data_IF_613031802822
#
_entry.id   IF_613031802822
#
_cell.length_a   1.000
_cell.length_b   1.000
_cell.length_c   1.000
_cell.angle_alpha   90.00
_cell.angle_beta   90.00
_cell.angle_gamma   90.00
#
_symmetry.space_group_name_H-M   'P 1'
#
loop_
_entity.id
_entity.type
_entity.pdbx_description
1 polymer ?
#
# COMPACT_ATOMS: atom_id res chain seq x y z
N UNK A 1 -16.99 72.97 -2.88
CA UNK A 1 -18.72 72.99 -2.74
C UNK A 1 -19.30 72.12 -3.68
N UNK A 2 -20.61 71.32 -3.30
CA UNK A 2 -21.06 71.18 -1.67
C UNK A 2 -21.57 69.56 -1.84
N UNK A 3 -20.99 69.14 -0.70
CA UNK A 3 -21.59 68.90 0.44
C UNK A 3 -23.35 68.31 0.15
N UNK A 4 -24.13 67.33 0.59
CA UNK A 4 -23.93 66.06 1.71
C UNK A 4 -25.18 65.64 2.08
N UNK A 5 -24.89 64.54 3.31
CA UNK A 5 -26.18 63.98 4.00
C UNK A 5 -26.75 63.10 3.32
N UNK A 6 -26.56 61.18 3.79
CA UNK A 6 -26.12 61.13 4.74
C UNK A 6 -27.47 61.26 6.06
N UNK A 7 -28.08 60.21 5.91
CA UNK A 7 -28.28 59.50 7.29
C UNK A 7 -28.44 57.69 7.50
N UNK A 8 -27.74 57.13 8.31
CA UNK A 8 -27.86 56.81 9.60
C UNK A 8 -28.74 56.16 10.31
N UNK A 9 -28.97 54.74 10.70
CA UNK A 9 -29.06 54.44 11.62
C UNK A 9 -30.36 53.44 11.42
N UNK A 10 -30.77 52.47 12.11
CA UNK A 10 -30.06 51.83 12.98
C UNK A 10 -30.57 49.47 12.48
N UNK A 11 -28.99 48.74 12.64
CA UNK A 11 -28.56 48.51 14.22
C UNK A 11 -29.71 47.32 14.39
N UNK A 12 -30.03 46.24 14.33
CA UNK A 12 -30.72 45.14 14.93
C UNK A 12 -29.67 44.14 14.48
N UNK A 13 -28.97 43.39 15.65
CA UNK A 13 -27.99 42.02 15.03
C UNK A 13 -29.76 41.13 15.24
N UNK A 14 -28.97 39.92 14.05
CA UNK A 14 -29.32 38.40 14.69
C UNK A 14 -28.15 37.72 13.82
N UNK A 15 -27.73 36.98 14.80
CA UNK A 15 -26.80 36.41 14.49
C UNK A 15 -26.28 35.56 13.90
N UNK A 16 -24.56 36.10 14.05
CA UNK A 16 -23.61 35.53 13.40
C UNK A 16 -23.90 34.03 13.97
N UNK A 17 -25.01 33.37 13.60
CA UNK A 17 -24.47 31.94 13.62
C UNK A 17 -23.28 31.37 13.60
N UNK A 18 -22.08 31.28 14.35
CA UNK A 18 -21.23 30.14 14.14
C UNK A 18 -21.35 29.12 13.44
N UNK A 19 -21.78 28.91 11.91
CA UNK A 19 -21.33 28.01 11.28
C UNK A 19 -20.47 27.56 11.22
N UNK A 20 -20.23 26.16 12.54
CA UNK A 20 -19.04 25.13 11.77
C UNK A 20 -19.47 25.15 10.46
N UNK A 21 -18.38 25.64 9.43
CA UNK A 21 -18.75 24.99 8.13
C UNK A 21 -18.69 23.49 8.20
N UNK A 22 -19.50 23.15 8.06
CA UNK A 22 -19.68 21.53 8.11
C UNK A 22 -18.72 20.95 7.28
N UNK A 23 -17.54 20.13 7.42
CA UNK A 23 -16.64 20.23 6.65
C UNK A 23 -16.85 19.23 5.64
N UNK A 24 -17.51 19.65 4.48
CA UNK A 24 -17.95 18.44 3.65
C UNK A 24 -17.08 17.55 3.00
N UNK A 25 -17.15 16.13 3.56
CA UNK A 25 -16.36 15.35 3.17
C UNK A 25 -16.37 14.64 1.98
N UNK A 26 -17.92 14.58 1.98
CA UNK A 26 -18.32 14.16 0.68
C UNK A 26 -19.85 14.74 0.42
N UNK A 27 -19.48 15.09 -0.94
CA UNK A 27 -20.56 15.74 -1.85
C UNK A 27 -21.24 14.73 -2.73
N UNK A 28 -22.84 14.65 -2.12
CA UNK A 28 -24.01 13.90 -3.23
C UNK A 28 -25.02 14.27 -3.65
N UNK A 29 -24.62 13.91 -5.01
CA UNK A 29 -25.58 14.91 -6.13
C UNK A 29 -26.73 13.97 -6.44
N UNK A 30 -27.77 14.09 -7.09
CA UNK A 30 -28.34 13.17 -7.86
C UNK A 30 -29.68 13.91 -7.92
N UNK A 31 -30.45 13.60 -8.86
CA UNK A 31 -31.93 13.72 -9.81
C UNK A 31 -32.81 12.99 -9.00
N UNK A 32 -33.92 13.24 -8.74
CA UNK A 32 -35.52 12.54 -8.51
C UNK A 32 -35.71 12.39 -9.49
N UNK A 33 -36.40 10.86 -9.54
CA UNK A 33 -37.67 10.35 -11.06
C UNK A 33 -38.80 11.20 -11.10
N UNK A 34 -38.42 11.48 -12.30
CA UNK A 34 -40.17 11.71 -12.14
C UNK A 34 -41.05 10.67 -11.37
N UNK A 35 -42.47 11.27 -11.09
CA UNK A 35 -43.39 10.16 -10.62
C UNK A 35 -43.02 10.11 -9.38
N UNK A 36 -41.96 10.22 -8.66
CA UNK A 36 -41.96 10.20 -7.04
C UNK A 36 -42.21 11.25 -7.02
N UNK A 37 -42.37 10.97 -5.84
CA UNK A 37 -43.07 11.96 -4.44
C UNK A 37 -41.60 12.43 -3.57
N UNK A 38 -41.88 13.90 -3.43
CA UNK A 38 -40.44 14.34 -2.77
C UNK A 38 -41.20 14.31 -1.11
N UNK A 39 -42.13 13.78 -0.87
CA UNK A 39 -42.51 13.63 0.22
C UNK A 39 -41.97 12.30 0.77
N UNK A 40 -41.24 12.08 1.70
CA UNK A 40 -40.50 11.55 2.69
C UNK A 40 -39.53 10.86 2.04
N UNK A 41 -38.73 11.49 1.15
CA UNK A 41 -37.61 10.93 0.54
C UNK A 41 -36.24 11.64 1.02
N UNK A 42 -35.64 10.18 1.29
CA UNK A 42 -34.29 10.41 2.01
C UNK A 42 -33.04 10.00 1.03
N UNK A 43 -31.79 10.87 1.10
CA UNK A 43 -30.45 9.85 1.11
C UNK A 43 -30.38 9.46 2.95
N UNK A 44 -30.57 8.10 2.81
CA UNK A 44 -29.97 7.44 3.58
C UNK A 44 -28.30 6.74 3.40
N UNK A 45 -27.92 7.07 4.57
CA UNK A 45 -26.06 6.21 4.58
C UNK A 45 -26.54 5.35 5.72
N UNK A 46 -25.19 5.19 6.38
CA UNK A 46 -25.29 4.13 7.24
C UNK A 46 -25.30 4.77 8.40
N UNK A 47 -25.04 6.17 8.80
CA UNK A 47 -25.67 6.20 10.30
C UNK A 47 -26.71 7.20 9.95
N UNK A 48 -27.18 8.02 8.61
CA UNK A 48 -28.14 9.15 9.37
C UNK A 48 -28.78 8.94 8.12
N UNK A 49 -30.27 9.71 8.04
CA UNK A 49 -30.92 9.61 6.56
C UNK A 49 -31.37 10.90 6.80
N UNK A 50 -30.69 11.60 5.08
CA UNK A 50 -30.82 13.15 4.57
C UNK A 50 -31.77 13.43 4.20
N UNK A 51 -33.07 14.40 4.57
CA UNK A 51 -34.22 14.78 3.63
C UNK A 51 -33.81 15.12 1.97
N UNK A 52 -34.57 14.79 1.17
CA UNK A 52 -34.30 15.40 -0.07
C UNK A 52 -35.71 16.28 -0.30
N UNK A 53 -35.40 17.74 -0.69
CA UNK A 53 -36.34 18.54 -0.41
C UNK A 53 -36.73 18.62 -1.83
N UNK A 54 -35.78 18.88 -2.89
CA UNK A 54 -36.04 18.76 -4.35
C UNK A 54 -35.15 18.31 -4.84
N UNK A 55 -35.65 18.26 -6.64
CA UNK A 55 -35.53 17.31 -7.52
C UNK A 55 -34.34 17.13 -8.18
N UNK A 56 -33.52 17.89 -8.04
CA UNK A 56 -31.71 18.19 -8.17
C UNK A 56 -31.60 18.11 -6.94
N UNK A 57 -30.74 17.66 -6.17
CA UNK A 57 -30.23 17.70 -4.47
C UNK A 57 -28.88 17.57 -4.59
N UNK A 58 -28.14 18.56 -3.71
CA UNK A 58 -26.58 18.51 -3.30
C UNK A 58 -26.93 18.32 -2.13
N UNK A 59 -26.20 17.37 -1.34
CA UNK A 59 -26.46 16.70 -0.10
C UNK A 59 -24.83 16.56 0.30
N UNK A 60 -24.52 17.77 1.61
CA UNK A 60 -22.93 17.23 2.30
C UNK A 60 -23.04 16.40 3.08
N UNK A 61 -22.02 15.29 3.27
CA UNK A 61 -21.50 14.62 4.55
C UNK A 61 -20.37 14.54 5.14
N UNK A 62 -20.13 14.25 6.46
CA UNK A 62 -19.12 14.11 6.96
C UNK A 62 -18.68 12.60 6.76
N UNK A 63 -17.54 12.29 7.14
CA UNK A 63 -16.76 10.83 6.91
C UNK A 63 -17.94 10.08 8.15
N UNK A 64 -18.09 11.00 9.17
CA UNK A 64 -18.29 10.44 10.46
C UNK A 64 -20.24 9.89 10.22
N UNK A 65 -20.69 10.50 9.35
CA UNK A 65 -22.35 10.17 9.26
C UNK A 65 -21.86 9.12 7.91
N UNK A 66 -20.97 8.53 7.23
CA UNK A 66 -20.98 7.28 6.43
C UNK A 66 -20.42 6.31 7.02
N UNK A 67 -19.65 6.30 8.20
CA UNK A 67 -19.64 5.14 9.07
C UNK A 67 -17.87 4.51 7.97
N UNK A 68 -16.98 5.33 7.10
CA UNK A 68 -16.62 4.69 6.19
C UNK A 68 -15.44 3.96 6.70
N UNK A 69 -15.44 3.18 6.57
CA UNK A 69 -14.78 1.84 7.32
C UNK A 69 -13.25 1.99 5.86
N UNK A 70 -11.89 2.21 6.55
CA UNK A 70 -10.72 1.46 5.27
C UNK A 70 -10.29 0.44 5.06
N UNK A 71 -11.23 0.26 4.19
CA UNK A 71 -11.43 -1.23 3.45
C UNK A 71 -11.35 -0.57 2.01
N UNK A 72 -10.71 -1.66 1.21
CA UNK A 72 -10.48 -1.84 -0.83
C UNK A 72 -11.54 -1.48 -0.63
N UNK A 73 -12.34 -2.95 -0.57
CA UNK A 73 -13.67 -2.66 -1.18
C UNK A 73 -14.50 -2.45 0.10
N UNK A 74 -15.81 -1.41 -0.41
CA UNK A 74 -16.49 -0.75 0.88
C UNK A 74 -17.80 -1.79 0.89
N UNK A 75 -18.06 -2.07 2.31
CA UNK A 75 -18.95 -2.46 2.65
C UNK A 75 -20.63 -1.65 2.88
N UNK A 76 -19.93 -0.08 2.77
CA UNK A 76 -20.90 1.22 3.15
C UNK A 76 -21.66 1.63 1.66
N UNK A 77 -22.85 1.51 1.71
CA UNK A 77 -23.55 1.68 0.35
C UNK A 77 -24.63 2.49 0.96
N UNK A 78 -24.78 3.90 -0.06
CA UNK A 78 -25.90 4.93 0.40
C UNK A 78 -26.84 4.99 -1.14
N UNK A 79 -28.37 5.23 -0.69
CA UNK A 79 -29.20 4.73 -0.83
C UNK A 79 -30.44 5.88 -1.11
N UNK A 80 -30.96 6.54 -2.47
CA UNK A 80 -31.68 6.96 -2.19
C UNK A 80 -33.33 6.27 -2.71
N UNK A 81 -33.59 6.72 -0.51
CA UNK A 81 -34.93 6.20 -0.84
C UNK A 81 -36.16 6.45 -0.40
N UNK A 82 -37.35 5.91 -0.71
CA UNK A 82 -38.76 6.21 -0.70
C UNK A 82 -39.43 5.74 0.63
N UNK A 83 -39.27 6.45 1.79
CA UNK A 83 -39.95 5.80 2.80
C UNK A 83 -41.85 6.05 2.96
N UNK A 84 -42.46 6.61 1.53
CA UNK A 84 -44.19 6.75 1.45
C UNK A 84 -44.68 5.33 2.06
N UNK A 85 -44.19 4.19 1.61
CA UNK A 85 -45.22 3.32 1.79
C UNK A 85 -44.23 1.80 2.90
N UNK A 86 -45.49 1.41 3.20
CA UNK A 86 -44.78 0.14 4.51
C UNK A 86 -44.01 -0.29 4.24
N UNK A 87 -42.74 -0.21 3.13
CA UNK A 87 -41.37 -0.89 3.01
C UNK A 87 -40.98 0.09 2.52
N UNK A 88 -39.64 1.08 2.84
CA UNK A 88 -38.68 1.80 2.51
C UNK A 88 -38.30 0.99 1.00
N UNK A 89 -38.32 1.83 -0.04
CA UNK A 89 -37.90 1.82 -1.47
C UNK A 89 -36.35 1.94 -1.52
N UNK A 90 -35.72 0.97 -2.43
CA UNK A 90 -34.77 2.21 -2.68
C UNK A 90 -34.38 2.34 -4.11
N UNK A 91 -34.21 3.46 -4.58
CA UNK A 91 -34.34 3.50 -6.07
C UNK A 91 -33.44 4.02 -6.73
N UNK A 92 -32.49 4.74 -5.97
CA UNK A 92 -30.69 4.56 -6.28
C UNK A 92 -30.12 4.41 -5.31
N UNK A 93 -28.60 3.46 -5.83
CA UNK A 93 -27.84 3.35 -4.59
C UNK A 93 -26.47 3.28 -5.24
N UNK A 94 -25.45 3.66 -4.58
CA UNK A 94 -24.03 4.06 -4.98
C UNK A 94 -22.92 3.33 -3.43
N UNK A 95 -21.82 2.97 -3.96
CA UNK A 95 -20.90 2.19 -3.14
C UNK A 95 -20.09 3.97 -2.65
N UNK A 96 -19.54 3.44 -1.33
CA UNK A 96 -18.77 4.63 -1.06
C UNK A 96 -17.29 4.26 -0.63
N UNK A 97 -16.76 4.74 -0.97
CA UNK A 97 -15.06 4.59 -0.55
C UNK A 97 -14.44 5.52 -0.22
N UNK A 98 -13.20 5.33 1.22
CA UNK A 98 -12.52 6.49 1.66
C UNK A 98 -11.86 7.21 0.48
N UNK A 99 -11.51 7.28 -0.71
CA UNK A 99 -10.85 7.75 -1.53
C UNK A 99 -12.00 8.91 -1.77
N UNK A 100 -13.69 8.61 -1.54
CA UNK A 100 -14.83 9.61 -2.78
C UNK A 100 -14.49 10.78 -2.17
N UNK A 101 -14.78 11.46 -2.95
CA UNK A 101 -15.18 13.06 -3.12
C UNK A 101 -16.09 13.22 -3.27
N UNK A 102 -16.69 13.08 -4.43
CA UNK A 102 -18.55 13.27 -4.61
C UNK A 102 -18.93 12.03 -5.17
N UNK A 103 -20.27 12.05 -4.81
CA UNK A 103 -20.86 10.87 -4.99
C UNK A 103 -22.10 11.11 -6.49
N UNK A 104 -22.42 10.92 -7.42
CA UNK A 104 -23.41 11.13 -8.37
C UNK A 104 -24.59 10.10 -8.06
N UNK A 105 -26.02 9.98 -7.44
CA UNK A 105 -26.87 8.87 -6.94
C UNK A 105 -27.38 8.57 -8.12
N UNK A 106 -27.46 7.82 -8.88
CA UNK A 106 -28.26 7.56 -9.53
C UNK A 106 -28.43 6.49 -10.68
N UNK A 107 -28.61 6.29 -11.84
CA UNK A 107 -28.53 4.95 -12.92
C UNK A 107 -27.00 4.69 -13.09
N UNK A 108 -26.60 4.95 -13.48
CA UNK A 108 -24.88 4.51 -13.78
C UNK A 108 -24.48 4.15 -12.11
N UNK A 109 -24.56 5.00 -10.96
CA UNK A 109 -23.75 4.40 -9.97
C UNK A 109 -24.60 3.12 -9.38
N UNK A 110 -25.98 3.11 -9.59
CA UNK A 110 -27.04 1.36 -9.45
C UNK A 110 -26.23 0.71 -10.06
N UNK A 111 -26.01 0.49 -11.65
CA UNK A 111 -25.73 -0.19 -12.39
C UNK A 111 -23.93 -0.72 -11.73
N UNK A 112 -23.20 0.40 -11.96
CA UNK A 112 -21.92 0.35 -11.52
C UNK A 112 -21.42 -0.73 -9.99
N UNK A 113 -22.69 -0.62 -9.24
CA UNK A 113 -22.52 -1.61 -7.99
C UNK A 113 -22.72 -3.08 -8.54
N UNK A 114 -23.63 -3.37 -9.58
CA UNK A 114 -23.74 -4.66 -9.50
C UNK A 114 -22.85 -5.00 -11.14
N UNK A 115 -22.23 -3.84 -11.69
CA UNK A 115 -20.57 -4.50 -12.42
C UNK A 115 -19.90 -5.13 -11.35
N UNK A 116 -19.65 -4.07 -10.43
CA UNK A 116 -18.39 -4.47 -9.56
C UNK A 116 -18.27 -5.98 -9.03
N UNK A 117 -19.76 -5.99 -8.04
CA UNK A 117 -19.88 -7.16 -7.48
C UNK A 117 -18.96 -7.99 -6.20
N UNK A 118 -18.49 -6.29 -5.70
CA UNK A 118 -18.00 -6.56 -4.37
C UNK A 118 -16.46 -6.72 -4.57
N UNK A 119 -16.06 -7.04 -6.30
CA UNK A 119 -15.01 -7.03 -6.85
C UNK A 119 -13.84 -5.79 -6.83
N UNK A 120 -14.56 -4.55 -7.02
CA UNK A 120 -14.02 -3.23 -7.12
C UNK A 120 -13.05 -2.53 -5.86
N UNK A 121 -12.31 -2.08 -6.26
CA UNK A 121 -11.91 -0.99 -5.19
C UNK A 121 -12.55 0.40 -5.99
N UNK A 122 -11.74 1.28 -5.61
CA UNK A 122 -12.43 3.04 -6.23
C UNK A 122 -11.91 3.17 -7.31
N UNK A 123 -10.67 2.63 -7.91
CA UNK A 123 -10.05 2.84 -8.88
C UNK A 123 -11.05 2.07 -10.37
N UNK A 124 -11.65 1.03 -9.91
CA UNK A 124 -12.28 0.40 -11.37
C UNK A 124 -13.63 0.68 -10.99
N UNK A 125 -13.98 0.82 -9.97
CA UNK A 125 -15.60 1.38 -9.90
C UNK A 125 -15.35 2.83 -10.96
N UNK A 126 -14.28 4.02 -10.86
CA UNK A 126 -14.57 5.20 -11.02
C UNK A 126 -14.41 4.75 -12.53
N UNK A 127 -13.61 3.66 -13.10
CA UNK A 127 -13.42 3.84 -14.86
C UNK A 127 -14.74 3.18 -15.00
N UNK A 128 -15.08 2.31 -14.20
CA UNK A 128 -16.48 1.61 -14.87
C UNK A 128 -17.74 2.65 -14.65
N UNK A 129 -17.71 3.59 -13.79
CA UNK A 129 -18.95 4.77 -14.28
C UNK A 129 -18.37 5.49 -15.50
N UNK A 130 -17.02 5.96 -15.63
CA UNK A 130 -17.43 6.73 -16.51
C UNK A 130 -17.41 5.83 -18.40
N UNK A 131 -17.59 4.93 -18.37
CA UNK A 131 -17.30 3.73 -19.46
C UNK A 131 -18.61 4.25 -20.17
N UNK A 132 -18.34 4.41 -21.61
CA UNK A 132 -19.29 4.25 -22.11
C UNK A 132 -20.62 3.55 -22.78
N UNK A 133 -20.56 2.20 -22.31
CA UNK A 133 -20.94 1.14 -22.18
C UNK A 133 -21.85 0.76 -21.11
N UNK A 134 -21.39 1.04 -20.19
CA UNK A 134 -22.37 1.78 -18.67
C UNK A 134 -23.24 2.84 -18.84
N UNK A 135 -22.54 3.49 -19.34
CA UNK A 135 -23.86 5.09 -19.41
C UNK A 135 -24.39 4.78 -20.73
N UNK A 136 -24.70 4.04 -21.55
CA UNK A 136 -25.67 3.70 -22.44
C UNK A 136 -27.10 3.03 -21.73
N UNK A 137 -26.14 1.84 -20.98
CA UNK A 137 -27.02 1.03 -20.24
C UNK A 137 -27.83 1.97 -19.01
N UNK A 138 -26.95 2.93 -18.02
CA UNK A 138 -27.82 3.94 -17.53
C UNK A 138 -28.82 4.55 -17.99
N UNK A 139 -28.79 5.15 -18.85
CA UNK A 139 -29.90 5.48 -19.79
C UNK A 139 -30.84 4.64 -20.61
N UNK A 140 -31.20 3.86 -20.73
CA UNK A 140 -32.03 2.57 -20.68
C UNK A 140 -32.31 2.00 -19.15
N UNK A 141 -31.84 2.52 -18.06
CA UNK A 141 -32.36 2.07 -16.85
C UNK A 141 -33.14 3.29 -16.25
N UNK A 142 -32.87 4.56 -16.30
CA UNK A 142 -33.47 5.57 -16.17
C UNK A 142 -34.33 5.80 -16.73
N UNK A 143 -34.71 5.41 -17.75
CA UNK A 143 -36.35 5.10 -18.39
C UNK A 143 -37.18 3.98 -17.81
N UNK A 144 -37.09 3.33 -16.98
CA UNK A 144 -37.77 2.27 -15.76
C UNK A 144 -38.52 2.80 -15.12
N UNK A 145 -39.47 2.76 -14.79
CA UNK A 145 -40.74 3.53 -13.65
C UNK A 145 -39.52 3.40 -12.11
N UNK A 146 -39.67 4.22 -11.51
CA UNK A 146 -38.70 3.92 -10.43
C UNK A 146 -39.53 3.33 -9.62
N UNK A 147 -40.69 2.83 -9.50
CA UNK A 147 -41.87 2.25 -8.67
C UNK A 147 -42.15 0.76 -8.81
N UNK A 148 -41.37 0.15 -10.14
CA UNK A 148 -41.01 -1.04 -10.53
C UNK A 148 -39.97 -1.68 -10.73
N UNK A 149 -39.99 -2.37 -9.56
CA UNK A 149 -38.54 -2.91 -8.71
C UNK A 149 -38.58 -4.61 -10.01
N UNK A 150 -39.77 -4.95 -10.21
CA UNK A 150 -39.28 -5.97 -11.21
C UNK A 150 -39.12 -5.56 -12.60
N UNK A 151 -39.36 -4.66 -13.14
CA UNK A 151 -39.16 -4.22 -14.45
C UNK A 151 -37.23 -3.58 -14.48
N UNK A 152 -36.99 -3.22 -13.51
CA UNK A 152 -35.68 -3.08 -12.53
C UNK A 152 -34.76 -4.28 -12.35
N UNK A 153 -35.15 -4.87 -11.70
CA UNK A 153 -35.04 -6.61 -11.47
C UNK A 153 -34.81 -7.28 -13.36
N UNK A 154 -35.18 -6.98 -14.14
CA UNK A 154 -35.34 -7.80 -15.19
C UNK A 154 -34.30 -7.16 -16.01
N UNK A 155 -34.30 -6.05 -15.73
CA UNK A 155 -33.22 -5.39 -16.52
C UNK A 155 -31.87 -5.65 -16.18
N UNK A 156 -31.42 -5.76 -14.94
CA UNK A 156 -30.50 -6.36 -14.55
C UNK A 156 -29.95 -7.69 -15.12
N UNK A 157 -31.16 -8.99 -14.71
CA UNK A 157 -30.98 -10.09 -14.83
C UNK A 157 -30.39 -10.10 -16.67
N UNK A 158 -30.99 -9.40 -17.49
CA UNK A 158 -30.92 -9.40 -19.07
C UNK A 158 -29.51 -8.94 -19.06
N UNK A 159 -29.15 -7.55 -18.46
CA UNK A 159 -27.56 -7.31 -19.04
C UNK A 159 -26.70 -8.03 -17.73
N UNK A 160 -26.85 -8.94 -17.28
CA UNK A 160 -25.90 -9.33 -15.93
C UNK A 160 -24.65 -9.95 -16.60
N UNK A 161 -24.51 -10.17 -18.19
CA UNK A 161 -23.04 -10.79 -18.67
C UNK A 161 -22.26 -9.66 -19.14
N UNK A 162 -23.56 -8.41 -19.49
CA UNK A 162 -22.55 -7.12 -20.13
C UNK A 162 -22.03 -6.01 -18.65
N UNK A 163 -22.99 -6.47 -17.75
CA UNK A 163 -22.46 -6.04 -16.95
C UNK A 163 -21.34 -6.67 -15.94
N UNK A 164 -21.09 -8.22 -15.92
CA UNK A 164 -19.99 -8.05 -15.58
C UNK A 164 -18.76 -8.28 -16.50
N UNK A 165 -18.60 -8.20 -17.51
CA UNK A 165 -17.79 -7.64 -18.66
C UNK A 165 -16.79 -6.66 -18.32
N UNK A 166 -18.15 -5.16 -17.80
CA UNK A 166 -17.62 -3.69 -17.75
C UNK A 166 -15.92 -3.77 -16.22
N UNK A 167 -16.50 -4.64 -15.70
CA UNK A 167 -15.53 -5.02 -14.60
C UNK A 167 -14.22 -5.08 -15.37
N UNK A 168 -14.02 -5.71 -16.49
CA UNK A 168 -12.26 -5.77 -17.60
C UNK A 168 -12.52 -4.93 -18.40
N UNK A 169 -13.72 -4.07 -18.71
CA UNK A 169 -14.02 -2.89 -19.58
C UNK A 169 -12.50 -2.81 -20.94
N UNK A 170 -12.68 -4.11 -21.50
CA UNK A 170 -11.90 -4.83 -22.38
C UNK A 170 -10.00 -5.17 -22.24
N UNK A 171 -10.50 -5.09 -20.94
CA UNK A 171 -8.68 -5.61 -20.50
C UNK A 171 -8.93 -6.91 -20.60
N UNK A 172 -7.43 -7.10 -20.91
CA UNK A 172 -7.20 -8.58 -20.76
C UNK A 172 -5.90 -9.15 -19.96
N UNK A 173 -6.04 -9.10 -18.54
CA UNK A 173 -5.57 -9.28 -17.10
C UNK A 173 -4.15 -10.40 -17.97
N UNK A 174 -3.37 -9.75 -17.61
CA UNK A 174 -2.06 -11.13 -17.73
C UNK A 174 -2.28 -12.01 -16.85
N UNK A 175 -1.34 -13.15 -16.93
CA UNK A 175 -1.59 -14.42 -16.16
C UNK A 175 -0.09 -14.18 -15.32
N UNK A 176 -0.19 -14.65 -14.12
CA UNK A 176 1.07 -14.55 -12.98
C UNK A 176 2.07 -15.08 -14.17
N UNK A 177 3.65 -14.93 -14.05
CA UNK A 177 5.12 -15.42 -14.89
C UNK A 177 4.77 -16.84 -13.86
N UNK A 178 5.28 -17.73 -14.63
CA UNK A 178 5.82 -19.46 -14.30
C UNK A 178 6.51 -19.24 -12.76
N UNK A 179 6.43 -19.57 -11.71
CA UNK A 179 7.21 -19.08 -10.30
C UNK A 179 7.69 -20.56 -9.79
N UNK A 180 8.89 -20.50 -9.93
CA UNK A 180 9.09 -22.27 -9.44
C UNK A 180 8.88 -22.12 -7.63
N UNK A 181 7.94 -23.02 -7.42
CA UNK A 181 7.05 -22.97 -6.33
C UNK A 181 7.64 -24.36 -5.54
N UNK A 182 8.76 -24.87 -5.84
CA UNK A 182 9.22 -26.30 -5.38
C UNK A 182 9.53 -26.51 -3.45
N UNK A 183 10.03 -24.73 -3.46
CA UNK A 183 10.42 -24.55 -2.07
C UNK A 183 9.94 -23.43 -1.44
N UNK A 184 8.61 -23.31 -1.59
CA UNK A 184 8.08 -22.07 -1.58
C UNK A 184 6.50 -22.18 -1.28
N UNK A 185 6.05 -22.48 0.28
CA UNK A 185 5.25 -23.29 0.90
C UNK A 185 5.35 -21.88 1.87
N UNK A 186 4.72 -20.40 1.71
CA UNK A 186 4.50 -19.44 2.13
C UNK A 186 3.14 -19.10 2.78
N UNK A 187 2.95 -19.47 4.07
CA UNK A 187 1.85 -18.51 4.28
C UNK A 187 1.11 -17.36 4.16
N UNK A 188 -0.18 -17.17 3.19
CA UNK A 188 -0.27 -15.36 3.33
C UNK A 188 0.05 -14.94 4.59
N UNK A 189 1.17 -14.04 4.42
CA UNK A 189 2.33 -13.22 5.28
C UNK A 189 1.62 -12.95 6.59
N UNK A 190 2.36 -13.56 7.60
CA UNK A 190 1.44 -13.79 9.12
C UNK A 190 1.92 -12.54 9.66
N UNK A 191 2.96 -11.76 8.88
CA UNK A 191 3.28 -10.78 10.19
C UNK A 191 4.82 -11.04 10.64
N UNK A 192 5.27 -12.39 10.60
CA UNK A 192 6.17 -12.42 11.88
C UNK A 192 7.59 -13.40 10.66
N UNK A 193 7.87 -13.23 9.26
CA UNK A 193 8.90 -13.59 9.15
C UNK A 193 9.84 -12.81 8.36
N UNK A 194 9.86 -11.50 8.65
CA UNK A 194 10.64 -10.32 7.71
C UNK A 194 11.55 -9.82 8.00
N UNK A 195 12.28 -9.99 9.04
CA UNK A 195 13.99 -10.01 9.29
C UNK A 195 14.87 -9.41 7.98
N UNK A 196 15.03 -8.04 8.04
CA UNK A 196 15.88 -7.77 7.47
C UNK A 196 16.90 -7.40 8.58
N UNK A 197 18.39 -7.61 7.84
CA UNK A 197 19.23 -7.06 9.07
C UNK A 197 19.08 -5.68 9.09
N UNK A 198 19.89 -4.75 9.67
CA UNK A 198 20.18 -3.74 9.76
C UNK A 198 21.79 -3.63 9.32
N UNK A 199 22.28 -2.25 8.53
CA UNK A 199 23.16 -1.94 8.50
C UNK A 199 24.25 -2.72 9.60
N UNK A 200 24.61 -2.24 10.45
CA UNK A 200 25.17 -3.00 11.90
C UNK A 200 25.02 -3.97 12.24
N UNK A 201 23.80 -4.99 12.02
CA UNK A 201 23.52 -5.87 12.49
C UNK A 201 24.73 -6.88 11.54
N UNK A 202 24.53 -6.36 10.06
CA UNK A 202 25.60 -7.01 9.19
C UNK A 202 26.80 -7.01 9.18
N UNK A 203 27.40 -6.20 9.74
CA UNK A 203 28.26 -5.84 9.33
C UNK A 203 28.75 -6.47 10.86
N UNK A 204 28.01 -6.60 11.45
CA UNK A 204 28.65 -7.17 13.44
C UNK A 204 28.29 -8.80 13.48
N UNK A 205 27.38 -9.48 12.35
CA UNK A 205 27.71 -10.59 12.34
C UNK A 205 28.52 -10.89 11.59
N UNK A 206 28.73 -10.61 10.05
CA UNK A 206 29.95 -11.15 9.24
C UNK A 206 31.12 -10.88 9.94
N UNK A 207 31.57 -10.12 10.83
CA UNK A 207 32.64 -10.05 11.37
C UNK A 207 32.84 -11.04 12.75
N UNK A 208 31.90 -11.01 13.18
CA UNK A 208 31.90 -12.54 13.60
C UNK A 208 32.05 -13.81 13.99
N UNK A 209 31.35 -13.89 12.82
CA UNK A 209 31.05 -15.13 11.85
C UNK A 209 32.80 -15.31 11.45
N UNK A 210 33.42 -14.18 10.50
CA UNK A 210 34.39 -14.35 9.88
C UNK A 210 35.56 -14.44 10.77
N UNK A 211 35.77 -13.81 11.86
CA UNK A 211 37.03 -13.81 12.90
C UNK A 211 36.98 -15.41 13.73
N UNK A 212 35.33 -15.27 13.99
CA UNK A 212 35.01 -16.91 14.46
C UNK A 212 35.80 -17.78 13.83
N UNK A 213 35.46 -18.34 12.57
CA UNK A 213 35.93 -19.31 11.70
C UNK A 213 36.84 -19.10 11.31
N UNK A 214 37.93 -17.95 11.11
CA UNK A 214 39.61 -18.19 10.40
C UNK A 214 40.54 -18.23 11.55
N UNK A 215 39.39 -17.51 12.87
CA UNK A 215 40.56 -18.03 14.00
C UNK A 215 40.30 -19.28 14.85
N UNK A 216 39.35 -20.39 14.28
CA UNK A 216 39.71 -21.14 14.67
C UNK A 216 40.48 -22.38 13.35
N UNK A 217 40.55 -21.65 12.57
CA UNK A 217 41.28 -22.88 11.13
C UNK A 217 42.72 -22.45 11.59
N UNK A 218 42.89 -20.95 11.85
CA UNK A 218 44.79 -20.10 12.15
C UNK A 218 44.92 -21.28 13.43
N UNK A 219 43.76 -21.75 14.28
CA UNK A 219 44.36 -22.20 15.74
C UNK A 219 44.82 -23.54 15.75
N UNK A 220 44.33 -24.20 14.67
CA UNK A 220 44.67 -25.58 13.97
C UNK A 220 46.07 -25.96 13.48
N UNK A 221 46.49 -24.83 12.82
CA UNK A 221 47.19 -25.05 11.77
C UNK A 221 48.74 -24.57 12.29
N UNK A 222 48.67 -23.84 13.41
CA UNK A 222 49.81 -22.87 14.13
C UNK A 222 49.26 -22.80 15.76
N UNK A 223 50.26 -23.61 16.61
CA UNK A 223 50.30 -23.60 17.56
C UNK A 223 50.70 -22.02 18.81
N UNK A 224 51.72 -21.17 17.87
CA UNK A 224 52.05 -19.99 17.94
C UNK A 224 51.03 -19.15 18.26
N UNK A 225 49.86 -18.82 17.27
CA UNK A 225 48.88 -18.32 16.59
C UNK A 225 47.78 -18.69 18.00
N UNK A 226 47.36 -20.20 18.39
CA UNK A 226 46.87 -20.05 19.69
C UNK A 226 47.16 -20.09 20.71
N UNK A 227 47.99 -20.10 21.21
CA UNK A 227 49.12 -19.22 22.30
C UNK A 227 48.82 -17.42 22.29
N UNK A 228 49.11 -17.13 20.96
CA UNK A 228 48.93 -15.09 20.73
C UNK A 228 47.08 -15.28 21.58
N UNK A 229 46.47 -16.23 20.58
CA UNK A 229 45.11 -15.93 21.03
C UNK A 229 44.88 -16.02 22.28
N UNK A 230 45.34 -17.10 22.93
CA UNK A 230 44.88 -17.15 24.66
C UNK A 230 45.44 -16.31 25.28
N UNK A 231 46.41 -15.47 25.01
CA UNK A 231 46.88 -14.29 25.38
C UNK A 231 45.76 -12.80 25.72
N UNK A 232 45.84 -12.68 24.88
CA UNK A 232 44.79 -11.16 24.14
C UNK A 232 43.40 -11.98 24.76
N UNK A 233 42.99 -13.11 24.91
CA UNK A 233 41.54 -13.54 25.49
C UNK A 233 40.10 -11.98 25.26
N UNK A 234 41.05 -11.47 26.40
CA UNK A 234 39.88 -10.76 26.97
C UNK A 234 40.12 -9.05 25.80
N UNK A 235 40.81 -9.20 25.02
CA UNK A 235 40.66 -7.99 24.34
C UNK A 235 39.50 -8.39 23.09
N UNK A 236 39.59 -9.50 23.03
CA UNK A 236 39.63 -10.84 21.24
C UNK A 236 37.80 -10.40 21.77
N UNK A 237 37.66 -11.09 23.04
CA UNK A 237 35.81 -11.37 23.24
C UNK A 237 35.25 -10.30 23.59
N UNK A 238 36.45 -8.83 23.63
CA UNK A 238 35.65 -7.82 23.84
C UNK A 238 35.41 -6.74 21.92
N UNK A 239 36.27 -7.31 21.26
CA UNK A 239 36.31 -6.82 19.51
C UNK A 239 34.52 -7.81 19.38
N UNK A 240 34.29 -8.44 20.01
CA UNK A 240 33.24 -9.44 19.50
C UNK A 240 31.62 -9.16 20.00
N UNK A 241 31.94 -8.04 20.83
CA UNK A 241 30.62 -7.36 21.69
C UNK A 241 30.78 -6.23 22.23
N UNK A 242 29.36 -5.27 22.57
CA UNK A 242 29.08 -4.14 23.03
C UNK A 242 29.55 -3.19 22.51
N UNK A 243 29.52 -2.59 21.09
CA UNK A 243 29.42 -1.69 20.56
C UNK A 243 28.05 -0.46 20.18
N UNK A 244 27.93 0.59 20.21
CA UNK A 244 27.03 1.28 20.04
C UNK A 244 26.89 1.44 18.60
N UNK A 245 28.26 1.85 18.29
CA UNK A 245 28.41 1.49 16.27
C UNK A 245 29.40 0.82 15.47
N UNK A 246 29.33 0.69 14.69
CA UNK A 246 30.29 -0.01 13.66
C UNK A 246 31.66 0.47 13.89
N UNK A 247 31.24 2.39 13.66
CA UNK A 247 32.80 3.05 13.45
C UNK A 247 33.67 2.68 15.33
N UNK A 248 33.07 2.66 16.50
CA UNK A 248 33.62 2.70 17.49
C UNK A 248 34.22 0.82 17.58
N UNK A 249 33.54 0.15 17.24
CA UNK A 249 34.10 -1.17 16.92
C UNK A 249 35.02 -1.18 15.60
N UNK A 250 35.32 -0.64 15.19
CA UNK A 250 36.36 -0.67 14.09
C UNK A 250 37.80 0.69 14.47
N UNK A 251 37.83 1.23 15.16
CA UNK A 251 38.56 1.93 16.03
C UNK A 251 39.33 0.56 17.12
N UNK A 252 38.38 0.41 18.34
CA UNK A 252 38.65 -0.59 19.06
C UNK A 252 39.67 -1.92 18.21
N UNK A 253 39.00 -2.09 16.95
CA UNK A 253 40.05 -3.31 15.88
C UNK A 253 41.52 -2.35 15.86
N UNK A 254 41.64 -1.65 15.07
CA UNK A 254 42.57 -0.77 15.11
C UNK A 254 43.62 -1.14 16.11
N UNK A 255 43.25 -0.07 17.33
CA UNK A 255 43.82 -0.38 18.07
C UNK A 255 44.73 -1.62 18.80
N UNK A 256 43.68 -3.06 18.55
CA UNK A 256 44.11 -4.12 19.18
C UNK A 256 45.67 -4.33 17.83
N UNK A 257 44.40 -4.17 16.94
CA UNK A 257 45.73 -4.90 15.49
C UNK A 257 47.00 -4.13 15.49
N UNK A 258 47.45 -2.48 16.26
CA UNK A 258 47.91 -1.74 16.22
C UNK A 258 49.07 -2.61 17.48
N UNK A 259 48.58 -2.73 18.60
CA UNK A 259 49.21 -3.43 19.76
C UNK A 259 50.07 -5.06 19.34
N UNK A 260 48.89 -5.69 18.82
CA UNK A 260 49.15 -7.25 18.42
C UNK A 260 50.83 -7.23 16.95
N UNK A 261 50.64 -5.81 16.18
CA UNK A 261 51.80 -5.44 15.41
C UNK A 261 53.00 -5.35 16.14
N UNK A 262 52.69 -4.27 17.17
CA UNK A 262 54.08 -4.23 18.20
C UNK A 262 54.86 -5.24 18.94
N UNK A 263 54.09 -6.15 18.84
CA UNK A 263 55.09 -7.11 19.76
C UNK A 263 56.27 -7.80 18.92
N UNK A 264 56.37 -7.40 17.22
CA UNK A 264 56.81 -7.79 16.26
C UNK A 264 56.74 -9.66 16.13
N UNK A 265 55.88 -10.32 16.86
CA UNK A 265 55.76 -11.84 16.74
C UNK A 265 54.92 -12.15 15.50
N UNK A 266 55.54 -12.93 14.81
CA UNK A 266 54.98 -13.36 13.27
C UNK A 266 53.56 -14.36 13.62
N UNK A 267 53.33 -14.55 14.65
CA UNK A 267 52.01 -15.58 15.15
C UNK A 267 50.88 -14.01 15.60
N UNK A 268 51.45 -13.01 16.45
CA UNK A 268 50.60 -11.96 16.61
C UNK A 268 50.03 -11.14 15.11
N UNK A 269 50.92 -10.79 14.41
CA UNK A 269 51.13 -10.53 12.89
C UNK A 269 50.01 -11.41 12.48
N UNK A 270 49.73 -12.12 12.34
CA UNK A 270 48.82 -13.54 11.45
C UNK A 270 47.65 -13.21 12.26
N UNK A 271 47.22 -12.98 13.88
CA UNK A 271 46.07 -12.76 14.66
C UNK A 271 45.34 -11.34 13.76
N UNK A 272 46.39 -10.51 14.16
CA UNK A 272 46.48 -9.14 13.41
C UNK A 272 46.17 -8.59 12.33
N UNK A 273 45.89 -9.47 11.17
CA UNK A 273 45.60 -9.78 10.30
C UNK A 273 44.43 -10.70 9.70
N UNK A 274 43.93 -11.40 10.72
CA UNK A 274 42.62 -12.27 10.40
C UNK A 274 41.14 -10.74 11.05
N UNK A 275 41.63 -9.76 11.98
CA UNK A 275 40.91 -9.01 12.37
C UNK A 275 40.28 -7.61 11.25
N UNK A 276 41.71 -7.32 10.52
CA UNK A 276 41.66 -6.21 9.87
C UNK A 276 41.07 -7.02 8.24
N UNK A 277 41.35 -8.31 8.10
CA UNK A 277 40.51 -9.06 7.12
C UNK A 277 38.83 -9.05 7.09
N UNK A 278 38.44 -9.38 8.49
CA UNK A 278 37.32 -9.68 8.96
C UNK A 278 36.77 -8.38 8.49
N UNK A 279 37.24 -7.01 9.01
CA UNK A 279 36.61 -5.54 8.70
C UNK A 279 36.14 -5.60 7.19
N UNK A 280 37.24 -5.79 6.13
CA UNK A 280 37.08 -5.47 4.68
C UNK A 280 35.77 -6.38 4.49
N UNK A 281 35.91 -7.78 4.90
CA UNK A 281 35.06 -8.82 4.71
C UNK A 281 33.45 -7.86 5.09
N UNK A 282 33.42 -7.34 6.07
CA UNK A 282 31.97 -6.90 6.72
C UNK A 282 31.38 -5.89 5.68
N UNK A 283 32.33 -4.54 5.78
CA UNK A 283 32.36 -3.78 4.26
C UNK A 283 31.84 -4.25 3.10
N UNK A 284 32.71 -5.36 2.77
CA UNK A 284 32.34 -6.42 0.95
C UNK A 284 31.05 -6.73 1.30
N UNK A 285 30.40 -7.57 2.59
CA UNK A 285 29.60 -7.86 2.48
C UNK A 285 28.21 -6.58 2.52
N UNK A 286 28.57 -5.80 3.45
CA UNK A 286 27.45 -4.73 3.44
C UNK A 286 27.74 -3.92 2.02
N UNK A 287 28.02 -3.86 1.38
CA UNK A 287 28.45 -2.64 -0.11
C UNK A 287 27.78 -4.24 -1.09
N UNK A 288 28.43 -5.69 -1.18
CA UNK A 288 27.43 -6.41 -1.94
C UNK A 288 25.92 -6.60 -1.12
N UNK A 289 25.36 -6.03 -0.20
CA UNK A 289 23.85 -6.47 -0.05
C UNK A 289 23.20 -4.97 -0.04
N UNK A 290 23.55 -4.00 -0.08
CA UNK A 290 23.32 -2.83 -0.37
C UNK A 290 23.76 -2.98 -2.31
N UNK A 291 24.38 -3.07 -3.17
CA UNK A 291 24.67 -3.01 -4.36
C UNK A 291 23.61 -3.88 -5.14
N UNK A 292 23.56 -5.30 -4.93
CA UNK A 292 22.48 -6.56 -5.04
C UNK A 292 22.38 -6.57 -6.64
N UNK A 293 23.22 -5.84 -7.42
CA UNK A 293 23.05 -5.26 -8.78
C UNK A 293 22.49 -6.70 -9.75
N UNK A 294 21.37 -6.68 -10.52
CA UNK A 294 21.09 -7.55 -11.42
C UNK A 294 20.42 -9.09 -10.77
N UNK A 295 20.22 -9.18 -9.41
CA UNK A 295 19.93 -10.25 -8.96
C UNK A 295 18.41 -10.63 -8.60
N UNK A 296 17.69 -10.10 -9.79
CA UNK A 296 16.19 -9.45 -9.46
C UNK A 296 15.10 -10.98 -9.58
N UNK A 297 14.73 -11.18 -8.77
CA UNK A 297 14.42 -13.02 -8.68
C UNK A 297 13.44 -12.72 -9.73
N UNK A 298 12.23 -11.99 -9.70
CA UNK A 298 11.18 -12.03 -10.75
C UNK A 298 11.95 -11.24 -12.41
N UNK A 299 11.91 -11.68 -13.29
CA UNK A 299 12.44 -11.56 -14.79
C UNK A 299 11.29 -10.56 -15.33
N UNK A 300 10.23 -10.01 -15.13
CA UNK A 300 8.83 -9.33 -15.30
C UNK A 300 9.69 -8.16 -14.88
N UNK A 301 10.23 -7.74 -13.74
CA UNK A 301 10.90 -6.52 -13.05
C UNK A 301 11.66 -5.56 -13.55
N UNK A 302 12.65 -6.73 -14.68
CA UNK A 302 13.37 -6.20 -15.75
C UNK A 302 13.01 -4.92 -16.52
N UNK A 303 11.59 -4.75 -16.84
CA UNK A 303 11.10 -4.37 -17.88
C UNK A 303 10.93 -3.14 -17.58
N UNK A 304 11.48 -2.05 -18.14
CA UNK A 304 11.50 -0.62 -17.63
C UNK A 304 10.51 -0.34 -18.18
N UNK A 305 10.20 -0.26 -19.44
CA UNK A 305 8.20 0.23 -20.10
C UNK A 305 6.96 -0.66 -19.20
N UNK A 306 7.14 -1.34 -17.70
CA UNK A 306 6.28 -1.31 -17.36
C UNK A 306 4.57 -0.37 -17.09
N UNK A 307 4.31 -0.74 -17.49
CA UNK A 307 2.62 -0.02 -16.59
C UNK A 307 2.71 -0.42 -14.96
N UNK A 308 1.79 0.61 -14.06
CA UNK A 308 1.73 0.65 -13.00
C UNK A 308 1.31 -0.48 -12.43
N UNK A 309 0.04 -0.77 -12.99
CA UNK A 309 -1.07 -1.98 -12.67
C UNK A 309 -0.29 -3.38 -12.64
N UNK A 310 0.56 -3.67 -13.59
CA UNK A 310 1.72 -4.88 -13.98
C UNK A 310 2.25 -4.36 -13.27
N UNK A 311 3.31 -3.89 -12.44
CA UNK A 311 4.35 -3.44 -11.69
C UNK A 311 3.90 -3.77 -9.66
N UNK A 312 3.05 -3.08 -9.98
CA UNK A 312 2.42 -3.55 -8.43
C UNK A 312 1.80 -5.33 -8.19
N UNK A 313 1.18 -5.61 -9.29
CA UNK A 313 0.69 -6.84 -9.26
C UNK A 313 2.02 -7.94 -9.42
N UNK A 314 3.29 -7.74 -9.98
CA UNK A 314 4.56 -8.37 -10.05
C UNK A 314 5.05 -7.90 -8.72
N UNK A 315 5.21 -6.90 -8.56
CA UNK A 315 5.54 -6.89 -6.35
C UNK A 315 4.68 -7.73 -5.55
N UNK A 316 3.26 -7.78 -5.64
CA UNK A 316 2.88 -8.58 -4.35
C UNK A 316 2.71 -9.89 -4.58
N UNK A 317 3.56 -10.59 -5.69
CA UNK A 317 3.63 -11.63 -6.22
C UNK A 317 5.09 -12.05 -5.05
N UNK A 318 6.50 -10.92 -5.75
CA UNK A 318 7.15 -10.70 -5.10
C UNK A 318 6.88 -11.11 -3.58
N UNK A 319 6.74 -10.64 -3.25
CA UNK A 319 6.38 -10.21 -1.82
C UNK A 319 6.03 -11.18 -1.32
N UNK A 320 5.08 -12.15 -1.81
CA UNK A 320 4.41 -13.56 -1.54
C UNK A 320 4.89 -14.67 -1.24
N UNK A 321 6.12 -14.55 -2.78
CA UNK A 321 6.55 -15.85 -2.96
C UNK A 321 8.07 -15.99 -2.56
N UNK A 322 8.85 -14.75 -2.33
CA UNK A 322 10.41 -14.98 -2.24
C UNK A 322 10.55 -14.41 -0.83
N UNK A 323 9.47 -14.07 0.51
CA UNK A 323 9.71 -13.38 1.87
C UNK A 323 10.71 -14.41 2.13
N UNK A 324 11.13 -15.71 1.94
CA UNK A 324 11.98 -17.13 2.97
C UNK A 324 13.53 -16.63 2.28
N UNK A 325 13.68 -16.32 1.09
CA UNK A 325 15.09 -15.82 0.81
C UNK A 325 15.62 -14.43 0.74
N UNK A 326 15.71 -14.05 1.88
CA UNK A 326 15.64 -12.71 2.58
C UNK A 326 16.75 -12.40 1.30
N UNK A 327 17.97 -12.49 0.66
CA UNK A 327 18.80 -11.97 -0.13
C UNK A 327 18.01 -11.56 -1.38
N UNK A 328 17.15 -12.72 -2.36
CA UNK A 328 16.58 -12.49 -3.57
C UNK A 328 15.36 -10.92 -3.16
N UNK A 329 14.93 -11.08 -1.64
CA UNK A 329 13.82 -10.39 -1.44
C UNK A 329 14.59 -8.99 -1.14
N UNK A 330 15.29 -8.95 -0.77
CA UNK A 330 16.09 -7.57 -0.66
C UNK A 330 16.73 -7.16 -1.41
N UNK A 331 16.79 -7.57 -2.94
CA UNK A 331 17.07 -7.43 -4.34
C UNK A 331 15.83 -6.57 -4.56
N UNK A 332 14.86 -6.76 -3.88
CA UNK A 332 13.40 -6.22 -4.57
C UNK A 332 13.58 -4.59 -4.14
N UNK A 333 14.12 -4.12 -2.75
CA UNK A 333 14.40 -3.05 -2.36
C UNK A 333 14.92 -1.47 -2.99
N UNK A 334 15.25 -0.89 -3.12
CA UNK A 334 15.84 -0.27 -3.50
C UNK A 334 17.12 0.63 -2.16
N UNK A 335 18.08 1.37 -3.36
CA UNK A 335 19.09 1.30 -2.44
C UNK A 335 18.94 2.15 -1.32
N UNK A 336 18.10 3.20 -1.53
CA UNK A 336 18.04 4.44 -0.25
C UNK A 336 16.96 3.46 0.28
N UNK A 337 15.97 2.63 0.43
CA UNK A 337 15.05 1.82 0.87
C UNK A 337 16.14 1.13 1.89
N UNK A 338 17.01 0.31 1.44
CA UNK A 338 17.87 -0.33 2.19
C UNK A 338 18.85 0.34 3.16
N UNK A 339 19.16 1.84 2.93
CA UNK A 339 19.95 2.18 3.94
C UNK A 339 19.22 2.97 4.97
N UNK A 340 18.01 2.82 4.86
CA UNK A 340 16.75 3.62 5.24
C UNK A 340 16.45 2.22 6.19
N UNK A 341 16.88 1.43 6.20
CA UNK A 341 16.35 0.04 7.84
C UNK A 341 16.50 0.58 9.31
N UNK A 342 16.18 1.43 9.40
CA UNK A 342 15.00 0.41 10.62
C UNK A 342 13.83 1.36 10.89
N UNK A 343 12.68 0.80 9.57
CA UNK A 343 11.28 0.93 10.00
C UNK A 343 11.30 0.03 11.03
N UNK A 344 10.59 0.59 11.98
CA UNK A 344 10.17 -0.16 13.26
C UNK A 344 9.28 -1.90 12.91
N UNK A 345 10.88 -3.14 12.80
CA UNK A 345 10.05 -4.36 11.75
C UNK A 345 8.48 -4.54 11.74
N UNK A 346 8.05 -4.00 13.08
CA UNK A 346 6.28 -4.12 12.86
C UNK A 346 5.64 -3.39 12.23
N UNK A 347 6.38 -1.95 11.60
CA UNK A 347 5.92 -0.98 10.49
C UNK A 347 5.74 -1.61 8.99
N UNK A 348 7.02 -1.60 8.68
CA UNK A 348 7.25 -2.87 7.50
C UNK A 348 6.43 -3.78 7.15
N UNK A 349 6.37 -4.33 8.22
CA UNK A 349 5.46 -5.92 8.16
C UNK A 349 4.08 -5.10 8.18
N UNK A 350 3.78 -4.30 8.92
CA UNK A 350 2.03 -3.78 8.37
C UNK A 350 2.17 -3.50 6.96
N UNK A 351 2.92 -2.76 6.69
CA UNK A 351 2.82 -2.03 5.02
C UNK A 351 3.05 -3.20 4.37
N UNK A 352 4.40 -4.31 4.12
CA UNK A 352 4.24 -5.48 3.50
C UNK A 352 3.31 -6.17 3.34
N UNK A 353 2.59 -6.54 4.57
CA UNK A 353 1.44 -7.07 4.73
C UNK A 353 0.51 -6.79 3.93
N UNK A 354 0.27 -5.03 3.71
CA UNK A 354 -1.04 -4.89 2.91
C UNK A 354 -0.98 -4.80 1.61
N UNK A 355 0.61 -5.01 1.00
CA UNK A 355 0.75 -5.04 -0.29
C UNK A 355 0.35 -6.67 -0.47
N UNK A 356 0.84 -7.59 0.07
CA UNK A 356 0.76 -9.51 0.16
C UNK A 356 -1.01 -9.61 0.23
N UNK A 357 -1.55 -8.83 1.31
CA UNK A 357 -3.11 -9.07 1.48
C UNK A 357 -4.01 -8.30 0.45
N UNK A 358 -3.19 -7.50 -0.61
CA UNK A 358 -3.85 -6.81 -1.50
C UNK A 358 -4.71 -7.74 -2.18
N UNK A 359 -4.49 -9.10 -3.01
CA UNK A 359 -5.21 -10.20 -3.32
C UNK A 359 -6.62 -10.45 -3.00
N UNK A 360 -6.41 -10.76 -1.25
CA UNK A 360 -7.37 -11.16 -0.74
C UNK A 360 -8.47 -9.89 -0.43
N UNK A 361 -8.16 -8.45 -0.43
CA UNK A 361 -9.01 -7.47 -0.59
C UNK A 361 -9.96 -7.31 -1.32
N UNK A 362 -8.85 -7.66 -2.76
CA UNK A 362 -10.06 -7.41 -3.72
C UNK A 362 -10.92 -8.48 -4.04
N UNK A 363 -10.98 -9.52 -3.36
CA UNK A 363 -12.22 -10.32 -3.09
C UNK A 363 -12.52 -11.91 -4.33
N UNK A 364 -10.92 -12.22 -3.96
CA UNK A 364 -10.75 -13.92 -4.14
C UNK A 364 -9.99 -14.54 -3.75
N UNK A 365 -9.87 -16.05 -3.52
CA UNK A 365 -9.42 -16.90 -2.96
C UNK A 365 -7.82 -17.72 -3.13
N UNK A 366 -7.61 -17.17 -4.54
CA UNK A 366 -6.22 -17.52 -5.31
C UNK A 366 -5.10 -16.20 -5.19
N UNK A 367 -3.96 -16.51 -5.14
CA UNK A 367 -2.71 -15.98 -6.14
C UNK A 367 -3.04 -15.01 -7.45
N UNK A 368 -3.51 -16.42 -8.29
CA UNK A 368 -3.81 -15.97 -9.56
C UNK A 368 -5.39 -15.03 -9.79
N UNK A 369 -5.90 -15.05 -9.06
CA UNK A 369 -6.82 -14.11 -9.31
C UNK A 369 -6.59 -12.94 -8.83
N UNK A 370 -6.21 -13.02 -7.96
CA UNK A 370 -5.67 -11.71 -7.02
C UNK A 370 -4.95 -10.54 -8.06
N UNK A 371 -4.05 -11.57 -8.59
CA UNK A 371 -3.09 -10.82 -10.00
C UNK A 371 -3.56 -10.07 -10.73
N UNK A 372 -4.77 -10.50 -11.44
CA UNK A 372 -5.68 -10.21 -12.68
C UNK A 372 -6.16 -8.98 -11.79
N UNK A 373 -7.27 -9.32 -10.81
CA UNK A 373 -7.66 -7.99 -9.73
C UNK A 373 -7.11 -6.95 -9.73
N UNK A 374 -5.92 -7.07 -8.94
CA UNK A 374 -4.98 -5.90 -9.07
C UNK A 374 -4.70 -5.00 -10.50
N UNK A 375 -4.29 -6.13 -11.70
CA UNK A 375 -4.04 -5.25 -12.71
C UNK A 375 -5.38 -4.57 -13.20
N UNK A 376 -6.59 -4.96 -13.01
CA UNK A 376 -7.91 -4.49 -13.20
C UNK A 376 -8.34 -3.25 -12.25
N UNK A 377 -7.98 -3.06 -10.88
CA UNK A 377 -8.37 -2.61 -9.89
C UNK A 377 -7.24 -0.88 -10.46
N UNK A 378 -5.72 -1.21 -10.66
CA UNK A 378 -5.28 -0.15 -10.47
C UNK A 378 -5.24 -0.05 -12.08
N UNK A 379 -5.45 -0.17 -13.17
CA UNK A 379 -5.43 0.34 -14.52
C UNK A 379 -5.54 1.96 -14.61
N UNK A 380 -4.47 2.09 -15.88
CA UNK A 380 -4.22 3.83 -15.73
C UNK A 380 -4.16 4.12 -14.78
N UNK A 381 -4.44 3.80 -12.98
CA UNK A 381 -4.17 4.43 -11.69
C UNK A 381 -3.15 5.42 -11.60
N UNK A 382 -2.08 5.70 -12.93
CA UNK A 382 -0.94 6.51 -12.67
C UNK A 382 -0.69 6.49 -14.48
N UNK A 383 0.04 6.98 -15.20
CA UNK A 383 0.51 6.94 -16.36
C UNK A 383 2.07 6.31 -16.04
N UNK A 384 1.99 6.41 -17.16
CA UNK A 384 3.15 5.13 -17.32
C UNK A 384 4.26 5.63 -17.27
N UNK A 385 5.80 5.39 -16.90
CA UNK A 385 6.52 5.78 -16.23
C UNK A 385 7.91 4.60 -16.67
N UNK A 386 8.94 4.95 -16.91
CA UNK A 386 10.48 4.02 -16.66
C UNK A 386 11.41 4.36 -16.04
N UNK A 387 11.08 5.47 -14.92
CA UNK A 387 12.02 5.79 -13.99
C UNK A 387 11.44 5.73 -12.60
N UNK A 388 10.15 5.90 -12.47
CA UNK A 388 9.34 6.16 -10.77
C UNK A 388 8.14 6.22 -11.31
N UNK A 389 7.55 5.53 -10.10
CA UNK A 389 6.20 5.43 -10.48
C UNK A 389 6.22 6.24 -8.34
N UNK A 390 5.14 6.79 -8.41
CA UNK A 390 5.03 7.06 -6.82
C UNK A 390 3.19 7.50 -6.72
N UNK A 391 2.58 6.24 -6.00
CA UNK A 391 1.21 5.99 -5.75
C UNK A 391 0.91 6.22 -4.36
N UNK A 392 0.08 7.11 -4.11
CA UNK A 392 -0.52 7.15 -2.83
C UNK A 392 -2.19 7.65 -2.97
N UNK A 393 -2.57 6.95 -1.98
CA UNK A 393 -4.19 7.05 -1.96
C UNK A 393 -4.58 7.38 -0.09
N UNK A 394 -5.99 7.50 0.00
CA UNK A 394 -6.31 7.06 1.56
C UNK A 394 -5.64 5.98 2.15
N UNK A 395 -5.25 4.79 1.66
CA UNK A 395 -5.55 3.70 2.44
C UNK A 395 -3.82 3.11 2.54
N UNK A 396 -3.24 3.84 1.62
CA UNK A 396 -2.02 3.09 1.68
C UNK A 396 -1.15 4.11 0.40
N UNK A 397 0.61 4.28 0.66
CA UNK A 397 1.51 4.76 -0.55
C UNK A 397 2.15 3.88 -0.81
N UNK A 398 2.54 3.90 -1.97
CA UNK A 398 3.78 2.66 -2.52
C UNK A 398 4.60 4.01 -3.39
N UNK A 399 6.12 3.68 -3.14
CA UNK A 399 6.14 3.80 -4.86
C UNK A 399 7.32 3.26 -5.44
N UNK A 400 7.67 3.22 -6.54
CA UNK A 400 8.40 2.30 -7.06
C UNK A 400 9.90 2.91 -8.10
N UNK A 401 11.24 2.64 -8.16
CA UNK A 401 12.38 3.10 -8.83
C UNK A 401 12.89 2.13 -9.69
N UNK A 402 13.02 2.44 -11.03
CA UNK A 402 13.68 1.64 -12.03
C UNK A 402 14.95 1.81 -11.68
N UNK A 403 15.63 0.88 -11.36
CA UNK A 403 17.45 1.10 -10.66
C UNK A 403 17.87 -0.14 -11.00
N UNK A 404 19.20 -0.20 -11.65
CA UNK A 404 19.90 -1.24 -11.86
C UNK A 404 19.29 -2.61 -12.54
N UNK A 405 18.70 -2.04 -13.55
CA UNK A 405 18.35 -2.78 -14.67
C UNK A 405 17.20 -3.26 -13.72
N UNK A 406 16.01 -2.99 -12.82
CA UNK A 406 14.80 -3.55 -12.59
C UNK A 406 14.08 -2.52 -11.73
N UNK A 407 13.25 -2.78 -11.54
CA UNK A 407 12.19 -1.66 -10.25
C UNK A 407 12.03 -2.19 -9.18
N UNK A 408 12.02 -1.67 -8.65
CA UNK A 408 12.51 -1.80 -7.03
C UNK A 408 11.70 -0.87 -5.78
N UNK A 409 11.39 -1.57 -4.98
CA UNK A 409 10.15 -0.88 -4.18
C UNK A 409 10.91 0.41 -3.28
N UNK A 410 10.45 1.50 -3.33
CA UNK A 410 11.55 2.95 -2.84
C UNK A 410 10.84 3.34 -1.36
N UNK A 411 9.29 3.20 -1.22
CA UNK A 411 9.07 3.44 -0.37
C UNK A 411 7.22 2.15 -0.17
N UNK A 412 7.00 2.05 1.19
CA UNK A 412 5.81 1.37 1.72
C UNK A 412 5.08 1.95 2.70
N UNK A 413 3.92 2.31 2.79
CA UNK A 413 3.44 2.51 4.07
C UNK A 413 1.90 2.24 3.58
N UNK A 414 1.29 1.92 5.12
CA UNK A 414 -0.09 1.75 5.21
C UNK A 414 -0.57 3.18 5.64
N UNK A 415 -0.71 4.16 5.01
CA UNK A 415 -1.44 5.43 5.75
C UNK A 415 -2.67 5.28 7.05
N UNK A 416 -2.20 5.70 7.88
CA UNK A 416 -2.92 5.97 8.98
C UNK A 416 -4.20 6.22 8.22
N UNK A 417 -5.46 5.46 8.10
CA UNK A 417 -6.91 5.67 7.89
C UNK A 417 -6.87 6.41 9.22
N UNK A 418 -6.47 8.18 9.11
CA UNK A 418 -7.01 8.91 11.00
C UNK A 418 -8.06 7.93 11.47
N UNK A 419 -7.81 7.54 12.29
CA UNK A 419 -9.43 6.40 13.04
C UNK A 419 -9.67 7.45 13.66
N UNK A 420 -10.72 8.18 12.89
CA UNK A 420 -11.64 9.18 13.13
C UNK A 420 -11.31 9.50 14.49
N UNK A 421 -11.02 10.31 14.77
CA UNK A 421 -10.75 10.87 16.70
C UNK A 421 -12.18 11.28 16.69
N UNK A 422 -12.19 10.46 17.41
CA UNK A 422 -13.28 10.58 18.09
C UNK A 422 -13.35 11.82 19.08
N UNK A 423 -13.52 12.66 18.67
CA UNK A 423 -13.68 14.12 19.27
C UNK A 423 -15.02 13.93 20.31
#
# INVERSE_FOLDING_TARGET
MKQGCLIIGLGLGAMALSANAQQCDLSITGTVPEGVSLDKLVVSTYNKELPVTSRDYSLCVSKQDLQVVGRHSPNNTIYLKDKSGALPRGIYTAEVFVQSKAINLGAASSLTQRACDLRCGYYASQRIQTSTALQQLATQYQQLPASDSKAKGNFINKHKTTLANLYFDGMSPKSIAPIDTSDLWVDPYSGAGLYFDSPQSLLSSTYSDYVGTKAREARKDDAAVAEVMKQHKASLEGLMKGFDSWLARVDAILAVTAELKASQQPAASKVAQIFTDAVKEAESTLNRYLSNDNKTPIASLTQADKAFDLLLADWTIAAYTHSKDKQAFASLFSERFKQQLPIQDRELDKALSRLIDLPNHLGKLSLSDGYQHIQVEFNHALPDSRTRYDFKDALHSVSFVYEKGAWRLDSVSQLPIAHYENG
#
